data_IF_555269139682
#
_entry.id   IF_555269139682
#
_cell.length_a   1.000
_cell.length_b   1.000
_cell.length_c   1.000
_cell.angle_alpha   90.00
_cell.angle_beta   90.00
_cell.angle_gamma   90.00
#
_symmetry.space_group_name_H-M   'P 1'
#
loop_
_entity.id
_entity.type
_entity.pdbx_description
1 polymer ?
#
# COMPACT_ATOMS: atom_id res chain seq x y z
N UNK A 1 -38.46 20.84 17.34
CA UNK A 1 -36.47 20.81 17.34
C UNK A 1 -36.21 19.59 16.94
N UNK A 2 -36.11 19.15 15.83
CA UNK A 2 -35.43 17.51 15.69
C UNK A 2 -33.96 17.87 15.96
N UNK A 3 -33.94 16.21 16.62
CA UNK A 3 -32.00 16.02 16.41
C UNK A 3 -31.40 16.15 15.36
N UNK A 4 -29.88 16.74 15.58
CA UNK A 4 -29.24 16.87 14.53
C UNK A 4 -29.36 15.06 14.53
N UNK A 5 -29.09 14.73 12.98
CA UNK A 5 -28.93 13.51 11.96
C UNK A 5 -27.23 12.80 12.48
N UNK A 6 -27.63 11.80 12.64
CA UNK A 6 -26.35 10.96 13.26
C UNK A 6 -25.50 10.98 12.09
N UNK A 7 -24.06 11.31 11.89
CA UNK A 7 -23.29 11.21 10.82
C UNK A 7 -23.12 9.64 10.13
N UNK A 8 -23.34 9.36 9.07
CA UNK A 8 -22.90 8.12 8.43
C UNK A 8 -21.93 7.41 9.00
N UNK A 9 -22.62 6.56 9.30
CA UNK A 9 -21.90 5.27 9.80
C UNK A 9 -20.41 4.77 9.05
N UNK A 10 -19.88 5.03 9.39
CA UNK A 10 -18.07 4.55 8.71
C UNK A 10 -18.81 3.10 8.35
N UNK A 11 -18.73 2.23 7.31
CA UNK A 11 -18.86 1.05 7.56
C UNK A 11 -17.80 0.21 7.61
N UNK A 12 -17.54 -0.24 8.23
CA UNK A 12 -16.38 -1.26 8.64
C UNK A 12 -15.70 -1.66 7.21
N UNK A 13 -14.90 -1.96 6.82
CA UNK A 13 -13.98 -2.11 5.79
C UNK A 13 -14.53 -3.75 5.14
N UNK A 14 -15.19 -3.99 4.45
CA UNK A 14 -15.18 -5.68 3.96
C UNK A 14 -13.47 -6.13 3.56
N UNK A 15 -12.83 -5.85 4.46
CA UNK A 15 -11.47 -5.55 3.93
C UNK A 15 -10.94 -6.81 4.57
N UNK A 16 -11.25 -7.42 5.92
CA UNK A 16 -10.52 -8.89 6.43
C UNK A 16 -10.46 -10.07 5.76
N UNK A 17 -11.46 -10.23 4.91
CA UNK A 17 -11.79 -11.31 3.98
C UNK A 17 -11.23 -11.21 2.77
N UNK A 18 -11.29 -10.10 2.22
CA UNK A 18 -10.61 -9.67 0.51
C UNK A 18 -9.26 -9.32 0.87
N UNK A 19 -8.86 -8.59 2.27
CA UNK A 19 -7.43 -8.41 2.31
C UNK A 19 -6.52 -10.03 1.95
N UNK A 20 -7.05 -11.05 2.93
CA UNK A 20 -6.37 -12.22 3.02
C UNK A 20 -6.71 -13.04 1.12
N UNK A 21 -7.30 -12.82 0.34
CA UNK A 21 -7.33 -13.37 -0.53
C UNK A 21 -6.49 -12.73 -1.57
N UNK A 22 -6.65 -11.55 -1.26
CA UNK A 22 -5.59 -10.65 -2.52
C UNK A 22 -3.80 -10.72 -1.82
N UNK A 23 -3.69 -11.30 -1.36
CA UNK A 23 -1.90 -11.25 -0.86
C UNK A 23 -1.08 -12.51 -1.46
N UNK A 24 -1.92 -12.99 -2.01
CA UNK A 24 -1.22 -13.70 -2.93
C UNK A 24 -1.04 -13.21 -4.33
N UNK A 25 -1.51 -12.41 -5.23
CA UNK A 25 -1.91 -11.73 -6.20
C UNK A 25 -1.04 -10.97 -6.19
N UNK A 26 -0.75 -9.80 -4.84
CA UNK A 26 -0.11 -8.67 -4.42
C UNK A 26 1.05 -9.13 -4.11
N UNK A 27 1.69 -9.92 -3.56
CA UNK A 27 3.07 -11.06 -3.37
C UNK A 27 3.74 -11.09 -4.16
N UNK A 28 2.92 -11.66 -5.56
CA UNK A 28 3.40 -12.43 -6.96
C UNK A 28 3.60 -11.13 -7.29
N UNK A 29 2.91 -9.91 -7.53
CA UNK A 29 3.19 -8.63 -8.17
C UNK A 29 4.43 -8.02 -7.86
N UNK A 30 4.47 -7.50 -6.21
CA UNK A 30 5.59 -7.10 -6.22
C UNK A 30 7.12 -8.21 -6.40
N UNK A 31 6.86 -8.97 -6.27
CA UNK A 31 8.04 -9.98 -7.33
C UNK A 31 8.20 -9.54 -8.43
N UNK A 32 7.50 -9.71 -9.24
CA UNK A 32 7.13 -9.39 -10.82
C UNK A 32 8.26 -7.81 -10.51
N UNK A 33 7.40 -7.32 -9.86
CA UNK A 33 8.00 -5.80 -10.09
C UNK A 33 9.43 -5.50 -9.34
N UNK A 34 10.05 -6.53 -8.60
CA UNK A 34 11.60 -6.26 -8.39
C UNK A 34 12.47 -6.08 -9.87
N UNK A 35 12.15 -6.84 -10.90
CA UNK A 35 13.05 -6.71 -12.33
C UNK A 35 12.22 -5.91 -13.46
N UNK A 36 10.61 -5.66 -13.10
CA UNK A 36 10.12 -5.27 -14.24
C UNK A 36 9.34 -3.80 -13.77
N UNK A 37 8.96 -3.23 -15.14
CA UNK A 37 7.58 -2.00 -14.47
C UNK A 37 6.49 -2.55 -14.30
N UNK A 38 5.61 -1.95 -14.17
CA UNK A 38 4.15 -2.75 -13.91
C UNK A 38 3.79 -2.55 -15.13
N UNK A 39 3.81 -2.14 -16.05
CA UNK A 39 3.08 -1.94 -17.75
C UNK A 39 3.47 -3.04 -18.17
N UNK A 40 4.73 -3.87 -17.72
CA UNK A 40 5.37 -5.11 -18.78
C UNK A 40 4.64 -5.96 -17.80
N UNK A 41 3.87 -6.08 -17.10
CA UNK A 41 3.76 -7.47 -15.85
C UNK A 41 2.64 -7.46 -16.55
N UNK A 42 1.77 -9.01 -17.10
CA UNK A 42 0.71 -9.30 -17.45
C UNK A 42 -0.51 -9.83 -16.45
N UNK A 43 -1.42 -10.17 -16.71
CA UNK A 43 -2.47 -10.27 -15.36
C UNK A 43 -2.25 -12.02 -15.60
N UNK A 44 -1.53 -12.71 -16.70
CA UNK A 44 -1.60 -14.16 -16.85
C UNK A 44 -0.43 -14.38 -15.92
N UNK A 45 0.36 -14.03 -15.89
CA UNK A 45 1.71 -13.81 -15.70
C UNK A 45 1.39 -13.67 -13.85
N UNK A 46 1.03 -12.69 -13.04
CA UNK A 46 0.16 -12.84 -11.80
C UNK A 46 -0.28 -14.12 -11.38
N UNK A 47 -1.28 -13.67 -11.98
CA UNK A 47 -1.84 -15.23 -11.64
C UNK A 47 -1.40 -16.12 -11.30
N UNK A 48 -0.25 -17.02 -12.35
CA UNK A 48 0.67 -17.87 -12.27
C UNK A 48 1.43 -18.05 -11.13
N UNK A 49 2.10 -16.92 -11.03
CA UNK A 49 3.04 -16.10 -9.71
C UNK A 49 2.13 -16.10 -8.11
N UNK A 50 0.62 -15.99 -8.22
CA UNK A 50 -0.25 -16.41 -7.13
C UNK A 50 -0.94 -17.74 -7.01
N UNK A 51 -0.84 -18.57 -8.23
CA UNK A 51 -1.18 -20.06 -7.83
C UNK A 51 -3.02 -19.90 -8.02
N UNK A 52 -3.28 -19.01 -8.89
CA UNK A 52 -4.86 -18.64 -9.03
C UNK A 52 -5.28 -18.14 -10.49
N UNK A 53 -6.59 -18.52 -10.75
CA UNK A 53 -6.95 -18.63 -11.77
C UNK A 53 -6.66 -16.93 -12.30
N UNK A 54 -7.24 -16.27 -13.78
CA UNK A 54 -7.64 -15.22 -14.10
C UNK A 54 -9.11 -14.69 -13.81
N UNK A 55 -10.14 -16.09 -14.05
CA UNK A 55 -11.69 -15.42 -13.12
C UNK A 55 -11.84 -15.11 -11.71
N UNK A 56 -10.97 -15.90 -10.64
CA UNK A 56 -10.18 -15.64 -9.11
C UNK A 56 -9.94 -14.22 -9.24
N UNK A 57 -9.05 -13.79 -9.86
CA UNK A 57 -8.49 -12.87 -9.97
C UNK A 57 -9.44 -11.08 -10.20
N UNK A 58 -10.21 -11.54 -11.79
CA UNK A 58 -11.50 -10.78 -11.95
C UNK A 58 -12.57 -10.38 -11.16
N UNK A 59 -12.83 -11.73 -10.44
CA UNK A 59 -13.71 -11.47 -9.64
C UNK A 59 -14.01 -10.54 -8.25
N UNK A 60 -12.38 -10.29 -7.89
CA UNK A 60 -12.00 -9.96 -6.98
C UNK A 60 -11.57 -8.11 -7.24
N UNK A 61 -11.36 -7.75 -8.67
CA UNK A 61 -10.56 -6.73 -8.93
C UNK A 61 -10.80 -6.17 -10.43
N UNK A 62 -11.96 -5.46 -10.19
CA UNK A 62 -11.81 -4.55 -11.40
C UNK A 62 -11.55 -4.92 -12.77
N UNK A 63 -9.78 -4.23 -12.87
CA UNK A 63 -8.89 -4.27 -13.47
C UNK A 63 -7.65 -4.58 -12.85
N UNK A 64 -6.45 -4.39 -13.40
CA UNK A 64 -5.15 -4.60 -12.92
C UNK A 64 -4.88 -3.58 -12.31
N UNK A 65 -5.28 -2.48 -12.56
CA UNK A 65 -5.16 -0.86 -12.21
C UNK A 65 -5.52 -1.10 -10.39
N UNK A 66 -7.04 -1.69 -10.63
CA UNK A 66 -7.84 -2.28 -8.95
C UNK A 66 -6.04 -2.95 -7.99
N UNK A 67 -5.41 -3.42 -8.76
CA UNK A 67 -4.40 -3.80 -8.39
C UNK A 67 -3.49 -2.91 -7.15
N UNK A 68 -3.11 -1.96 -8.11
CA UNK A 68 -2.37 -0.73 -7.28
C UNK A 68 -2.67 -0.34 -5.93
N UNK A 69 -4.16 0.26 -6.03
CA UNK A 69 -4.89 0.70 -5.58
C UNK A 69 -4.99 0.08 -3.68
N UNK A 70 -4.74 -1.77 -3.95
CA UNK A 70 -4.59 -2.13 -2.82
C UNK A 70 -2.88 -2.15 -2.57
N UNK A 71 -2.11 -2.71 -3.42
CA UNK A 71 -0.98 -2.27 -3.29
C UNK A 71 -0.62 -0.85 -2.39
N UNK A 72 -1.15 0.09 -2.50
CA UNK A 72 -0.56 1.25 -2.31
C UNK A 72 -1.26 1.09 -0.88
N UNK A 73 -2.62 0.70 -0.57
CA UNK A 73 -3.64 0.83 0.99
C UNK A 73 -2.22 -0.18 1.80
N UNK A 74 -1.46 -1.11 1.37
CA UNK A 74 -0.72 -2.01 2.00
C UNK A 74 0.72 -1.45 2.54
N UNK A 75 1.22 -0.56 1.14
CA UNK A 75 2.36 0.27 1.23
C UNK A 75 2.27 1.17 2.26
N UNK A 76 0.96 1.82 2.81
CA UNK A 76 0.84 3.19 3.42
C UNK A 76 0.65 2.44 4.47
N UNK A 77 -0.18 1.06 5.46
CA UNK A 77 -0.18 0.74 6.67
C UNK A 77 1.22 0.18 6.79
N UNK A 78 2.17 -0.04 6.17
CA UNK A 78 3.46 -1.15 6.71
C UNK A 78 4.39 0.62 6.61
N UNK A 79 4.25 1.97 6.04
CA UNK A 79 4.58 2.90 6.40
C UNK A 79 4.35 3.41 7.52
N UNK A 80 3.04 3.34 7.77
CA UNK A 80 2.73 3.78 9.36
C UNK A 80 2.95 2.32 10.52
N UNK A 81 3.11 1.05 10.38
CA UNK A 81 3.72 0.37 11.56
C UNK A 81 4.87 0.87 11.56
N UNK A 82 6.32 0.93 10.94
CA UNK A 82 7.35 1.40 10.89
C UNK A 82 7.78 2.98 11.40
N UNK A 83 6.63 3.69 11.48
CA UNK A 83 6.61 5.36 11.79
C UNK A 83 6.10 5.05 13.49
N UNK A 84 5.13 4.13 13.55
CA UNK A 84 4.89 3.87 14.91
C UNK A 84 6.18 3.01 15.97
N UNK A 85 6.79 2.35 15.31
CA UNK A 85 7.34 1.20 15.98
C UNK A 85 9.08 1.97 16.03
N UNK A 86 8.90 3.18 14.65
CA UNK A 86 10.15 4.15 15.79
C UNK A 86 10.18 5.06 16.83
N UNK A 87 8.95 5.04 16.68
CA UNK A 87 8.06 6.10 17.52
C UNK A 87 8.62 5.43 19.00
N UNK A 88 8.25 4.25 19.10
CA UNK A 88 8.12 3.76 20.45
C UNK A 88 9.51 3.28 20.58
N UNK A 89 10.29 3.20 19.84
CA UNK A 89 11.72 3.25 20.05
C UNK A 89 12.56 4.17 20.37
N UNK A 90 12.97 3.79 21.70
CA UNK A 90 13.86 5.20 22.71
C UNK A 90 14.99 4.68 22.87
N UNK A 91 15.87 4.33 22.41
CA UNK A 91 17.40 4.12 22.39
C UNK A 91 17.75 4.68 23.62
N UNK A 92 18.84 4.31 24.51
CA UNK A 92 19.13 5.53 25.98
C UNK A 92 20.95 5.45 24.96
N UNK A 93 20.77 7.47 24.61
CA UNK A 93 20.55 8.15 24.85
C UNK A 93 19.51 8.62 23.96
N UNK A 94 18.64 8.97 23.83
CA UNK A 94 17.52 9.70 22.84
C UNK A 94 18.19 10.20 21.60
N UNK A 95 17.75 9.59 20.19
CA UNK A 95 18.54 9.78 18.86
C UNK A 95 18.42 11.23 18.80
N UNK A 96 17.85 11.93 19.02
CA UNK A 96 17.43 13.27 18.35
C UNK A 96 17.03 13.55 17.24
N UNK A 97 17.69 14.94 16.91
CA UNK A 97 17.38 15.51 15.65
C UNK A 97 18.59 14.53 14.54
N UNK A 98 19.26 14.26 14.94
CA UNK A 98 20.54 13.97 13.92
C UNK A 98 19.94 11.93 14.05
N UNK A 99 19.15 11.39 14.98
CA UNK A 99 19.15 9.90 15.02
C UNK A 99 17.75 10.02 13.70
N UNK A 100 16.76 11.13 13.87
CA UNK A 100 15.51 10.53 13.37
C UNK A 100 16.17 11.00 11.73
N UNK A 101 17.03 12.25 10.97
CA UNK A 101 17.28 12.05 10.01
C UNK A 101 18.37 10.70 9.33
N UNK A 102 19.02 10.54 10.20
CA UNK A 102 19.59 8.85 9.90
C UNK A 102 18.29 7.96 9.58
N UNK A 103 17.45 7.86 10.64
CA UNK A 103 16.66 6.79 10.31
C UNK A 103 15.66 7.42 8.42
N UNK A 104 15.63 8.18 8.59
CA UNK A 104 14.56 8.79 7.03
C UNK A 104 15.68 8.60 6.23
N UNK A 105 16.88 8.62 6.37
CA UNK A 105 17.58 8.35 5.32
C UNK A 105 17.96 6.60 5.08
N UNK A 106 17.83 6.19 5.81
CA UNK A 106 17.70 4.94 5.94
C UNK A 106 16.82 3.97 5.04
N UNK A 107 15.77 4.52 5.83
CA UNK A 107 14.36 4.16 5.35
C UNK A 107 14.03 4.61 3.53
N UNK A 108 14.67 5.88 3.71
CA UNK A 108 14.52 6.31 1.87
C UNK A 108 15.31 5.26 0.80
N UNK A 109 16.69 5.02 1.77
CA UNK A 109 17.55 4.09 0.34
C UNK A 109 17.25 2.85 0.50
N UNK A 110 16.87 2.27 1.38
CA UNK A 110 16.11 1.17 1.54
C UNK A 110 14.89 0.75 0.38
N UNK A 111 14.08 1.64 0.88
CA UNK A 111 12.64 1.50 -0.30
C UNK A 111 13.20 2.07 -1.52
N UNK A 112 14.16 3.05 -2.03
CA UNK A 112 14.07 3.08 -3.71
C UNK A 112 15.39 2.23 -3.57
N UNK A 113 15.99 1.91 -3.09
CA UNK A 113 16.78 0.43 -3.52
C UNK A 113 15.85 -1.00 -4.08
N UNK A 114 15.12 -1.37 -3.11
CA UNK A 114 14.49 -2.61 -2.93
C UNK A 114 13.50 -2.45 -3.78
N UNK A 115 12.59 -1.28 -3.43
CA UNK A 115 10.77 -1.07 -4.42
C UNK A 115 10.98 -0.08 -5.22
N UNK A 116 12.20 0.48 -6.63
CA UNK A 116 11.25 1.70 -6.90
C UNK A 116 10.66 1.26 -8.09
N UNK A 117 10.73 -0.31 -8.71
CA UNK A 117 9.45 -0.18 -9.73
C UNK A 117 8.43 0.04 -9.06
N UNK A 118 8.05 -0.82 -7.89
CA UNK A 118 6.57 -0.36 -6.84
C UNK A 118 6.54 1.12 -7.08
N UNK A 119 7.24 1.86 -6.02
CA UNK A 119 7.40 2.81 -5.56
C UNK A 119 6.43 4.18 -7.10
N UNK A 120 7.51 3.49 -8.23
CA UNK A 120 7.15 4.79 -9.56
C UNK A 120 5.61 3.71 -10.30
N UNK A 121 5.52 2.91 -9.97
CA UNK A 121 4.41 2.45 -10.01
C UNK A 121 2.84 3.30 -9.21
N UNK A 122 3.22 3.13 -7.87
CA UNK A 122 2.34 3.77 -6.97
C UNK A 122 2.20 4.88 -7.39
N UNK A 123 3.36 5.92 -7.36
CA UNK A 123 3.53 7.38 -7.61
C UNK A 123 2.90 7.57 -8.91
N UNK A 124 2.69 7.02 -9.75
CA UNK A 124 1.93 6.96 -11.08
C UNK A 124 0.25 6.82 -11.12
N UNK A 125 0.46 5.93 -10.36
CA UNK A 125 -1.22 5.81 -10.00
C UNK A 125 -1.95 6.99 -9.01
N UNK A 126 -1.08 7.21 -8.13
CA UNK A 126 -1.82 8.25 -7.43
C UNK A 126 -2.16 9.63 -7.67
N UNK A 127 -1.00 9.82 -8.62
CA UNK A 127 -0.91 11.29 -9.75
C UNK A 127 -2.31 11.18 -10.87
N UNK A 128 -2.38 10.05 -11.13
CA UNK A 128 -3.67 9.73 -12.11
C UNK A 128 -5.19 9.60 -11.56
N UNK A 129 -5.05 8.94 -10.05
CA UNK A 129 -6.35 8.73 -9.63
C UNK A 129 -6.26 9.49 -7.83
N UNK A 130 -6.45 11.17 -7.45
CA UNK A 130 -5.59 12.20 -6.59
C UNK A 130 -6.63 11.36 -5.51
N UNK A 131 -7.86 11.16 -5.79
CA UNK A 131 -8.69 10.49 -4.76
C UNK A 131 -8.38 9.41 -3.98
N UNK A 132 -7.22 9.23 -4.49
CA UNK A 132 -6.76 7.72 -3.75
C UNK A 132 -5.48 7.90 -2.26
N UNK A 133 -4.64 9.20 -2.90
CA UNK A 133 -4.31 9.49 -1.80
C UNK A 133 -5.02 10.77 -0.47
N UNK A 134 -5.98 11.14 -1.26
CA UNK A 134 -6.78 12.42 -0.21
C UNK A 134 -7.83 12.15 0.84
N UNK A 135 -7.69 10.26 1.31
CA UNK A 135 -8.45 9.69 2.06
C UNK A 135 -8.11 10.13 3.24
N UNK A 136 -6.81 9.95 3.50
CA UNK A 136 -6.26 10.76 5.06
C UNK A 136 -5.65 11.67 5.04
N UNK A 137 -5.93 13.06 4.26
CA UNK A 137 -5.77 14.21 4.77
C UNK A 137 -6.81 15.40 5.61
N UNK A 138 -7.82 14.20 5.68
CA UNK A 138 -8.93 14.71 6.38
C UNK A 138 -9.27 14.66 7.84
N UNK A 139 -8.30 14.02 8.41
CA UNK A 139 -8.33 13.86 9.81
C UNK A 139 -7.36 14.17 10.56
N UNK A 140 -6.82 15.45 10.57
CA UNK A 140 -5.90 16.39 11.46
C UNK A 140 -6.76 17.84 11.78
#
# INVERSE_FOLDING_TARGET
MAPPSAPPAIRPPLQSRSRRTLERPLAATERLLQTRSFEEIGVQEIVRGARTSVGSFYARLEDKTALLSAMYERYDADLDERIAAWRSYRPVPEPGLVGACQWVVEYLVDSFSSRRNLLRALALHVRQRPEVAGAETAQI
#
